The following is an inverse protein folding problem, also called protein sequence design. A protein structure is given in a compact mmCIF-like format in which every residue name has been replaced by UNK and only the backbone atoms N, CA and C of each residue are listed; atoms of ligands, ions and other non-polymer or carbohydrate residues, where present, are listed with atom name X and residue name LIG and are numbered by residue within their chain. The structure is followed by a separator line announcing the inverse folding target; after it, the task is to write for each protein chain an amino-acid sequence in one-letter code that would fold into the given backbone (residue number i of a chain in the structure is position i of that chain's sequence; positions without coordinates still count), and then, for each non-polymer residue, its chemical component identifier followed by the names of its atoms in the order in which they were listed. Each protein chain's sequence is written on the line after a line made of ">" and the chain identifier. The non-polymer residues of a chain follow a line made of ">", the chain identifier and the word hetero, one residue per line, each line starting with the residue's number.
data_IF_437298684751
#
_entry.id   IF_437298684751
#
_cell.length_a   1.000
_cell.length_b   1.000
_cell.length_c   1.000
_cell.angle_alpha   90.00
_cell.angle_beta   90.00
_cell.angle_gamma   90.00
#
_symmetry.space_group_name_H-M   'P 1'
#
loop_
_entity.id
_entity.type
_entity.pdbx_description
1 polymer ?
#
# COMPACT_ATOMS: atom_id res chain seq x y z
N UNK A 1 44.54 13.10 -4.80
CA UNK A 1 44.00 11.69 -5.20
C UNK A 1 42.77 11.58 -4.74
N UNK A 2 42.06 13.01 -4.60
CA UNK A 2 40.42 12.97 -4.26
C UNK A 2 39.67 12.68 -5.83
N UNK A 3 40.26 13.23 -7.23
CA UNK A 3 39.39 13.27 -8.43
C UNK A 3 39.44 12.06 -8.78
N UNK A 4 39.98 11.22 -8.49
CA UNK A 4 39.51 9.94 -9.45
C UNK A 4 38.04 8.86 -8.95
N UNK A 5 38.27 9.08 -7.83
CA UNK A 5 37.02 8.73 -6.97
C UNK A 5 35.46 9.26 -7.22
N UNK A 6 35.39 10.78 -7.38
CA UNK A 6 34.41 11.36 -7.55
C UNK A 6 33.94 11.33 -9.25
N UNK A 7 35.40 11.04 -10.09
CA UNK A 7 34.91 10.61 -11.38
C UNK A 7 34.35 8.88 -11.77
N UNK A 8 34.46 8.04 -11.03
CA UNK A 8 34.26 6.53 -10.37
C UNK A 8 32.79 6.68 -9.95
N UNK A 9 32.47 7.46 -8.90
CA UNK A 9 31.31 7.86 -8.18
C UNK A 9 30.20 8.16 -9.34
N UNK A 10 30.75 9.34 -10.54
CA UNK A 10 29.19 9.96 -11.19
C UNK A 10 29.35 8.70 -12.28
N UNK A 11 30.22 7.78 -12.58
CA UNK A 11 30.05 7.12 -13.51
C UNK A 11 29.57 5.72 -13.67
N UNK A 12 29.36 5.19 -11.95
CA UNK A 12 28.63 4.26 -11.25
C UNK A 12 27.28 4.89 -10.90
N UNK A 13 26.79 6.08 -10.65
CA UNK A 13 25.71 6.70 -10.54
C UNK A 13 25.21 6.77 -12.74
N UNK A 14 25.83 7.06 -13.69
CA UNK A 14 25.58 7.20 -14.77
C UNK A 14 24.93 5.65 -15.19
N UNK A 15 25.44 4.71 -15.08
CA UNK A 15 25.66 3.56 -15.21
C UNK A 15 23.87 2.74 -14.59
N UNK A 16 23.77 2.83 -13.35
CA UNK A 16 22.87 2.76 -12.67
C UNK A 16 21.46 3.07 -12.84
N UNK A 17 21.68 4.81 -13.90
CA UNK A 17 20.22 4.76 -14.03
C UNK A 17 20.07 4.59 -15.80
N UNK A 18 20.82 4.49 -16.64
CA UNK A 18 21.00 3.51 -17.69
C UNK A 18 20.17 2.75 -17.80
N UNK A 19 20.88 1.63 -16.43
CA UNK A 19 19.95 0.19 -16.15
C UNK A 19 18.24 0.34 -16.00
N UNK A 20 17.92 1.48 -15.07
CA UNK A 20 16.98 1.35 -14.96
C UNK A 20 15.64 1.73 -15.88
N UNK A 21 16.73 2.81 -17.01
CA UNK A 21 16.23 3.27 -18.13
C UNK A 21 15.54 2.03 -18.65
N UNK A 22 16.64 1.13 -19.36
CA UNK A 22 16.34 -0.03 -20.30
C UNK A 22 15.34 -0.76 -19.96
N UNK A 23 15.37 -1.40 -18.22
CA UNK A 23 14.40 -2.14 -17.96
C UNK A 23 12.85 -2.01 -17.89
N UNK A 24 13.12 -0.68 -17.51
CA UNK A 24 11.45 0.04 -18.10
C UNK A 24 10.66 0.09 -19.12
N UNK A 25 12.01 0.29 -20.57
CA UNK A 25 11.93 0.70 -21.60
C UNK A 25 11.53 -0.89 -22.24
N UNK A 26 12.11 -1.79 -21.90
CA UNK A 26 11.92 -3.12 -22.21
C UNK A 26 10.26 -4.07 -21.31
N UNK A 27 10.60 -3.46 -20.07
CA UNK A 27 8.37 -3.42 -19.99
C UNK A 27 7.69 -3.21 -20.33
N UNK A 28 7.76 -1.83 -20.60
CA UNK A 28 6.84 -1.13 -21.52
C UNK A 28 6.59 -1.62 -22.92
N UNK A 29 7.62 -2.20 -23.18
CA UNK A 29 7.80 -3.08 -24.89
C UNK A 29 6.67 -3.86 -25.03
N UNK A 30 7.36 -5.07 -23.73
CA UNK A 30 6.47 -6.09 -23.64
C UNK A 30 4.70 -6.04 -23.41
N UNK A 31 4.47 -4.91 -22.46
CA UNK A 31 3.56 -4.86 -21.98
C UNK A 31 2.44 -4.27 -23.33
N UNK A 32 3.23 -3.42 -24.24
CA UNK A 32 2.26 -3.02 -25.72
C UNK A 32 2.11 -4.55 -26.72
N UNK A 33 3.45 -5.32 -26.53
CA UNK A 33 3.35 -6.35 -27.66
C UNK A 33 2.61 -7.28 -27.21
N UNK A 34 2.29 -8.02 -25.51
CA UNK A 34 1.53 -8.71 -25.30
C UNK A 34 0.42 -8.68 -25.05
N UNK A 35 -0.30 -7.34 -24.73
CA UNK A 35 -1.43 -6.98 -24.27
C UNK A 35 -2.50 -7.69 -23.04
N UNK A 36 -3.47 -8.46 -23.63
CA UNK A 36 -3.86 -9.23 -22.55
C UNK A 36 -3.30 -10.85 -22.25
N UNK A 37 -2.44 -10.82 -22.74
CA UNK A 37 -1.49 -12.34 -22.98
C UNK A 37 -0.56 -11.66 -21.51
N UNK A 38 0.18 -10.66 -21.73
CA UNK A 38 0.86 -10.16 -20.24
C UNK A 38 0.70 -10.91 -19.32
N UNK A 39 1.86 -11.22 -18.50
CA UNK A 39 1.65 -12.46 -17.39
C UNK A 39 1.04 -11.18 -16.16
N UNK A 40 0.42 -10.33 -16.16
CA UNK A 40 -0.15 -9.63 -15.03
C UNK A 40 -1.80 -9.94 -15.02
N UNK A 41 -2.21 -10.66 -16.62
CA UNK A 41 -3.65 -10.30 -16.75
C UNK A 41 -3.90 -12.02 -17.01
N UNK A 42 -2.74 -12.84 -16.27
CA UNK A 42 -3.29 -14.38 -16.77
C UNK A 42 -3.61 -14.56 -15.55
N UNK A 43 -4.32 -13.78 -14.28
CA UNK A 43 -5.26 -14.29 -13.55
C UNK A 43 -6.79 -14.88 -13.99
N UNK A 44 -7.72 -14.60 -12.62
CA UNK A 44 -8.97 -15.57 -12.75
C UNK A 44 -9.92 -14.06 -13.20
N UNK A 45 -11.11 -13.85 -13.57
CA UNK A 45 -12.03 -12.92 -13.56
C UNK A 45 -12.66 -12.73 -12.51
N UNK A 46 -12.78 -11.13 -12.01
CA UNK A 46 -13.33 -10.77 -10.66
C UNK A 46 -14.71 -11.20 -10.94
N UNK A 47 -15.43 -11.52 -9.61
CA UNK A 47 -16.81 -12.35 -9.22
C UNK A 47 -17.63 -11.07 -8.77
N UNK A 48 -18.30 -10.18 -10.13
CA UNK A 48 -18.59 -8.69 -9.18
C UNK A 48 -20.05 -9.09 -8.66
N UNK A 49 -19.91 -8.51 -7.21
CA UNK A 49 -20.88 -9.07 -6.03
C UNK A 49 -22.10 -8.03 -7.02
N UNK A 50 -23.34 -8.75 -7.00
CA UNK A 50 -24.49 -8.18 -7.26
C UNK A 50 -25.28 -7.23 -6.23
N UNK A 51 -25.07 -5.94 -7.40
CA UNK A 51 -25.24 -4.67 -6.58
C UNK A 51 -27.08 -4.56 -5.80
N UNK A 52 -27.78 -5.06 -5.73
CA UNK A 52 -29.31 -4.97 -5.50
C UNK A 52 -29.59 -5.57 -3.98
N UNK A 53 -28.17 -6.11 -3.36
CA UNK A 53 -28.43 -6.97 -2.13
C UNK A 53 -27.24 -5.80 -1.13
N UNK A 54 -26.92 -5.00 -1.66
CA UNK A 54 -25.84 -4.24 -1.12
C UNK A 54 -26.39 -2.76 -0.88
N UNK A 55 -25.85 -2.27 -0.02
CA UNK A 55 -26.26 -0.48 0.35
C UNK A 55 -25.18 0.26 -0.13
N UNK A 56 -23.53 -0.82 0.11
CA UNK A 56 -22.69 0.35 0.00
C UNK A 56 -21.75 -0.65 -0.82
N UNK A 57 -20.14 -0.11 -1.15
CA UNK A 57 -19.07 -1.15 -2.04
C UNK A 57 -18.13 -1.53 -1.50
N UNK A 58 -17.97 -2.96 -1.75
CA UNK A 58 -16.52 -3.89 -1.24
C UNK A 58 -15.32 -2.61 -1.26
N UNK A 59 -15.36 -2.00 -2.52
CA UNK A 59 -13.81 -1.01 -1.90
C UNK A 59 -13.19 -0.46 -1.74
N UNK A 60 -12.40 0.42 -1.68
CA UNK A 60 -11.40 1.03 -0.75
C UNK A 60 -12.16 2.26 -0.82
N UNK A 61 -12.41 2.67 -1.75
CA UNK A 61 -12.95 4.16 -1.70
C UNK A 61 -13.76 3.92 -2.95
N UNK A 62 -13.95 3.82 -3.99
CA UNK A 62 -14.66 3.58 -5.35
C UNK A 62 -14.68 2.52 -6.17
N UNK A 63 -15.67 2.23 -7.00
CA UNK A 63 -15.86 1.28 -7.50
C UNK A 63 -15.24 1.56 -9.15
N UNK A 64 -14.54 2.61 -8.99
CA UNK A 64 -14.29 2.74 -10.27
C UNK A 64 -12.77 2.13 -10.42
N UNK A 65 -12.22 1.78 -11.46
CA UNK A 65 -11.04 2.05 -11.85
C UNK A 65 -9.93 3.32 -11.82
N UNK A 66 -9.23 3.26 -11.54
CA UNK A 66 -8.33 4.17 -11.31
C UNK A 66 -6.70 4.38 -12.23
N UNK A 67 -5.73 4.70 -12.54
CA UNK A 67 -4.86 4.36 -13.08
C UNK A 67 -3.36 4.72 -11.93
N UNK A 68 -2.36 3.38 -12.03
CA UNK A 68 -1.55 3.43 -11.25
C UNK A 68 -0.25 2.24 -11.71
N UNK A 69 0.48 1.98 -10.91
CA UNK A 69 1.25 1.24 -11.35
C UNK A 69 1.65 -0.06 -10.36
N UNK A 70 1.86 -1.24 -11.24
CA UNK A 70 2.05 -2.31 -9.94
C UNK A 70 3.26 -3.16 -10.54
N UNK A 71 3.96 -3.63 -9.10
CA UNK A 71 5.29 -4.35 -9.26
C UNK A 71 4.32 -5.83 -9.66
N UNK A 72 4.27 -6.62 -10.53
CA UNK A 72 3.86 -8.17 -10.24
C UNK A 72 5.41 -8.96 -11.11
N UNK A 73 5.72 -9.90 -10.00
CA UNK A 73 6.91 -10.71 -10.09
C UNK A 73 8.28 -10.14 -10.83
N UNK A 74 8.34 -9.07 -10.21
CA UNK A 74 9.36 -8.28 -10.63
C UNK A 74 9.60 -7.36 -11.77
N UNK A 75 8.27 -7.40 -12.47
CA UNK A 75 8.20 -6.94 -13.28
C UNK A 75 7.38 -5.22 -12.72
N UNK A 76 7.47 -4.14 -13.82
CA UNK A 76 6.59 -3.21 -13.02
C UNK A 76 5.93 -2.65 -14.31
N UNK A 77 4.38 -2.46 -13.83
CA UNK A 77 3.32 -1.96 -15.09
C UNK A 77 2.60 -1.02 -14.96
N UNK A 78 3.23 -0.16 -15.65
CA UNK A 78 2.68 1.44 -15.55
C UNK A 78 1.76 1.71 -16.15
N UNK A 79 0.47 2.51 -15.91
CA UNK A 79 -0.72 2.87 -16.39
C UNK A 79 -1.61 2.03 -16.74
N UNK A 80 -1.77 1.30 -15.12
CA UNK A 80 -3.02 0.07 -15.79
C UNK A 80 -3.76 0.28 -14.94
N UNK A 81 -5.28 0.65 -15.44
CA UNK A 81 -6.34 0.64 -14.72
C UNK A 81 -6.54 -0.09 -13.56
N UNK A 82 -6.83 0.20 -12.30
CA UNK A 82 -6.33 -1.14 -11.14
C UNK A 82 -7.67 -0.35 -9.92
N UNK A 83 -8.38 -0.99 -9.42
CA UNK A 83 -9.16 -1.24 -8.00
C UNK A 83 -8.77 -2.56 -7.12
N UNK A 84 -8.34 -1.28 -5.60
CA UNK A 84 -8.50 -2.63 -4.57
C UNK A 84 -9.74 -3.06 -3.75
N UNK A 85 -10.37 -3.77 -3.78
CA UNK A 85 -11.37 -4.66 -2.75
C UNK A 85 -10.89 -4.95 -1.63
N UNK A 86 -11.35 -4.23 -0.64
CA UNK A 86 -11.06 -3.74 0.82
C UNK A 86 -11.72 -4.96 1.58
N UNK A 87 -12.78 -5.66 1.04
CA UNK A 87 -13.53 -7.23 1.44
C UNK A 87 -12.44 -8.08 1.58
N UNK A 88 -12.60 -8.47 -0.27
CA UNK A 88 -11.60 -9.93 -0.37
C UNK A 88 -9.95 -8.99 -0.35
N UNK A 89 -9.75 -8.16 0.64
CA UNK A 89 -8.57 -7.90 0.36
C UNK A 89 -7.13 -8.18 -1.31
N UNK A 90 -7.94 -7.58 -2.12
CA UNK A 90 -6.96 -7.83 -3.55
C UNK A 90 -7.06 -6.71 -4.67
N UNK A 91 -6.28 -6.79 -5.38
CA UNK A 91 -5.95 -5.80 -6.60
C UNK A 91 -6.81 -6.43 -7.33
N UNK A 92 -7.39 -5.89 -8.39
CA UNK A 92 -8.02 -5.73 -9.47
C UNK A 92 -7.28 -5.10 -10.58
N UNK A 93 -7.19 -5.71 -11.78
CA UNK A 93 -6.78 -4.78 -13.13
C UNK A 93 -7.49 -4.90 -14.38
N UNK A 94 -7.79 -4.15 -14.92
CA UNK A 94 -8.47 -4.36 -16.16
C UNK A 94 -7.33 -4.56 -16.95
N UNK A 95 -7.74 -5.53 -17.66
CA UNK A 95 -6.68 -5.62 -19.29
C UNK A 95 -7.08 -5.00 -20.21
N UNK A 96 -6.43 -4.34 -20.86
CA UNK A 96 -6.52 -3.38 -22.18
C UNK A 96 -7.26 -3.62 -23.21
N UNK A 97 -7.05 -4.81 -23.54
CA UNK A 97 -7.90 -5.57 -24.80
C UNK A 97 -8.70 -5.87 -24.58
N UNK A 98 -9.36 -6.35 -23.68
CA UNK A 98 -10.74 -7.47 -23.34
C UNK A 98 -11.82 -6.49 -22.77
N UNK A 99 -11.08 -5.58 -21.80
CA UNK A 99 -11.75 -4.82 -20.68
C UNK A 99 -12.26 -5.52 -19.14
N UNK A 100 -11.54 -6.84 -19.60
CA UNK A 100 -11.52 -7.43 -18.70
C UNK A 100 -11.29 -7.70 -17.03
N UNK A 101 -12.15 -7.62 -16.13
CA UNK A 101 -11.47 -7.60 -14.76
C UNK A 101 -11.03 -8.68 -13.92
N UNK A 102 -9.75 -8.50 -14.01
CA UNK A 102 -8.68 -9.69 -13.56
C UNK A 102 -8.17 -9.90 -12.15
N UNK A 103 -8.33 -10.58 -11.67
CA UNK A 103 -7.57 -10.94 -10.59
C UNK A 103 -5.94 -11.42 -10.44
N UNK A 104 -4.96 -10.81 -10.15
CA UNK A 104 -3.82 -11.52 -10.42
C UNK A 104 -3.33 -11.92 -9.27
N UNK A 105 -2.49 -12.98 -9.12
CA UNK A 105 -1.77 -14.03 -8.04
C UNK A 105 -1.40 -13.05 -7.49
N UNK A 106 -2.00 -12.65 -5.89
CA UNK A 106 -2.01 -11.69 -5.05
C UNK A 106 -0.31 -11.72 -4.55
N UNK A 107 -0.26 -13.01 -4.37
CA UNK A 107 1.40 -13.70 -4.00
C UNK A 107 2.33 -12.97 -5.11
N UNK A 108 2.16 -13.06 -5.63
CA UNK A 108 3.26 -11.44 -7.12
C UNK A 108 2.85 -10.70 -7.01
N UNK A 109 2.06 -10.13 -6.42
CA UNK A 109 1.75 -8.41 -6.25
C UNK A 109 2.87 -8.28 -5.31
N UNK A 110 4.29 -7.39 -5.38
CA UNK A 110 5.25 -6.63 -4.83
C UNK A 110 4.76 -5.33 -3.65
N UNK A 111 4.10 -4.64 -4.65
CA UNK A 111 3.30 -3.58 -4.29
C UNK A 111 2.27 -2.49 -5.44
N UNK A 112 1.28 -1.73 -5.36
CA UNK A 112 1.04 -0.98 -6.53
C UNK A 112 1.01 0.56 -5.64
N UNK A 113 0.40 1.26 -6.65
CA UNK A 113 0.16 2.97 -6.53
C UNK A 113 -1.54 3.10 -6.48
N UNK A 114 -1.98 3.46 -6.44
CA UNK A 114 -3.24 4.14 -6.55
C UNK A 114 -3.39 5.43 -5.93
N UNK A 115 -4.03 6.91 -6.05
CA UNK A 115 -3.84 7.88 -6.45
C UNK A 115 -2.91 8.56 -5.37
N UNK A 116 -1.45 8.53 -6.46
CA UNK A 116 -0.59 8.54 -5.48
C UNK A 116 0.14 7.81 -4.26
N UNK A 117 -0.35 6.94 -3.57
CA UNK A 117 0.01 6.28 -2.68
C UNK A 117 0.12 5.13 -2.82
N UNK A 118 1.34 4.48 -2.25
CA UNK A 118 1.82 3.39 -2.69
C UNK A 118 1.37 2.16 -1.66
N UNK A 119 1.05 1.29 -2.24
CA UNK A 119 0.35 -0.17 -1.15
C UNK A 119 1.17 -1.31 -1.40
N UNK A 120 1.54 -1.36 -0.13
CA UNK A 120 2.54 -3.20 0.27
C UNK A 120 1.60 -4.59 1.06
N UNK A 121 2.50 -5.27 0.39
CA UNK A 121 1.81 -6.53 1.39
C UNK A 121 1.49 -6.15 2.42
N UNK A 122 0.08 -6.58 3.54
CA UNK A 122 0.42 -7.22 4.65
C UNK A 122 0.51 -8.41 5.30
N UNK A 123 1.78 -8.49 5.42
CA UNK A 123 2.02 -9.83 6.16
C UNK A 123 1.42 -10.62 7.43
N UNK A 124 0.88 -9.38 8.21
CA UNK A 124 0.15 -10.04 9.45
C UNK A 124 -1.36 -9.80 9.54
N UNK A 125 -2.05 -9.55 8.35
CA UNK A 125 -3.81 -9.83 8.07
C UNK A 125 -3.74 -10.42 6.42
N UNK A 126 -2.55 -10.40 5.61
CA UNK A 126 -3.09 -10.45 4.43
C UNK A 126 -3.75 -9.32 4.00
N UNK A 127 -3.90 -9.15 2.62
CA UNK A 127 -4.18 -8.07 1.21
C UNK A 127 -2.96 -7.01 1.68
N UNK A 128 -3.39 -5.90 1.29
CA UNK A 128 -2.47 -4.70 1.00
C UNK A 128 -2.55 -3.29 1.82
N UNK A 129 -1.27 -2.88 2.68
CA UNK A 129 -1.72 -1.70 3.62
C UNK A 129 -0.92 -0.78 2.70
N UNK A 130 -1.73 0.45 2.78
CA UNK A 130 -1.49 2.01 2.10
C UNK A 130 0.54 2.00 2.87
N UNK A 131 1.20 2.26 2.38
CA UNK A 131 2.92 3.22 2.92
C UNK A 131 2.51 4.55 3.19
N UNK A 132 1.89 4.84 4.82
CA UNK A 132 1.82 6.70 5.07
C UNK A 132 3.56 6.79 5.24
N UNK A 133 3.86 6.58 5.65
CA UNK A 133 5.57 6.92 5.41
C UNK A 133 6.59 5.54 5.58
N UNK A 134 7.60 6.20 4.76
CA UNK A 134 8.21 5.60 4.52
C UNK A 134 9.78 5.93 4.97
N UNK A 135 10.20 5.17 6.01
CA UNK A 135 11.71 5.49 6.49
C UNK A 135 12.69 4.94 6.41
N UNK A 136 13.60 4.64 6.20
CA UNK A 136 15.27 4.26 6.47
C UNK A 136 15.13 2.53 7.39
N UNK A 137 14.99 2.56 8.55
CA UNK A 137 14.58 2.05 9.43
C UNK A 137 12.97 1.43 9.87
N UNK A 138 12.52 2.40 10.08
CA UNK A 138 10.92 2.05 10.43
C UNK A 138 10.05 3.08 9.36
N UNK A 139 8.82 2.04 9.06
CA UNK A 139 7.64 2.84 8.05
C UNK A 139 6.56 2.73 8.73
N UNK A 140 5.37 3.45 8.50
CA UNK A 140 4.15 3.23 9.07
C UNK A 140 3.29 2.49 7.51
N UNK A 141 2.21 1.87 8.20
CA UNK A 141 1.62 1.05 7.17
C UNK A 141 0.04 1.64 8.15
N UNK A 142 -1.12 1.83 6.71
CA UNK A 142 -2.31 1.71 6.77
C UNK A 142 -2.96 0.73 6.22
N UNK A 143 -3.61 -0.11 7.23
CA UNK A 143 -4.17 -1.44 7.03
C UNK A 143 -5.84 -0.64 6.83
N UNK A 144 -6.38 -0.82 5.83
CA UNK A 144 -8.11 -0.62 5.53
C UNK A 144 -8.69 -2.02 5.14
N UNK A 145 -9.78 -2.08 5.31
CA UNK A 145 -10.46 -3.58 4.90
C UNK A 145 -12.28 -3.99 5.49
N UNK A 146 -12.71 -4.44 4.74
CA UNK A 146 -14.44 -4.09 5.06
C UNK A 146 -14.80 -5.34 5.22
N UNK A 147 -15.65 -5.45 6.62
CA UNK A 147 -16.59 -6.81 6.80
C UNK A 147 -17.73 -6.64 6.62
N UNK A 148 -18.45 -7.81 6.52
CA UNK A 148 -20.02 -7.90 5.98
C UNK A 148 -20.55 -7.49 6.95
N UNK A 149 -21.11 -6.06 7.20
CA UNK A 149 -22.73 -6.18 8.43
C UNK A 149 -23.64 -6.97 8.62
N UNK A 150 -24.38 -6.69 9.61
CA UNK A 150 -25.50 -7.56 9.54
C UNK A 150 -27.05 -6.89 8.22
N UNK A 151 -27.72 -7.97 8.16
CA UNK A 151 -28.48 -7.13 7.13
C UNK A 151 -29.73 -6.27 7.39
N UNK A 152 -29.85 -5.36 6.97
CA UNK A 152 -31.31 -4.61 6.84
C UNK A 152 -32.12 -4.39 6.13
N UNK A 153 -33.10 -4.15 6.78
CA UNK A 153 -34.49 -3.76 5.78
C UNK A 153 -34.08 -2.28 5.65
N UNK A 154 -34.82 -1.52 4.44
CA UNK A 154 -35.40 -0.49 4.55
C UNK A 154 -36.22 -0.38 2.78
N UNK A 155 -37.08 0.00 3.07
CA UNK A 155 -38.81 0.29 2.16
C UNK A 155 -38.75 -1.52 1.95
N UNK A 156 -39.15 -2.57 2.86
CA UNK A 156 -39.17 -3.98 1.91
C UNK A 156 -38.29 -4.64 1.46
N UNK A 157 -37.36 -4.43 1.60
CA UNK A 157 -35.90 -4.71 0.79
C UNK A 157 -34.67 -5.38 1.91
N UNK A 158 -34.43 -6.28 1.67
CA UNK A 158 -33.38 -6.36 2.36
C UNK A 158 -31.98 -6.26 1.83
N UNK A 159 -31.19 -5.19 2.30
CA UNK A 159 -29.54 -4.90 2.43
C UNK A 159 -28.78 -5.52 2.96
N UNK A 160 -27.74 -5.38 2.56
CA UNK A 160 -26.48 -6.03 3.77
C UNK A 160 -25.34 -4.27 3.10
N UNK A 161 -24.52 -4.11 4.46
CA UNK A 161 -23.60 -3.30 4.29
C UNK A 161 -22.33 -3.57 4.60
N UNK A 162 -20.86 -3.15 4.09
CA UNK A 162 -19.80 -3.41 4.07
C UNK A 162 -19.33 -2.33 5.67
N UNK A 163 -18.72 -3.08 6.42
CA UNK A 163 -18.36 -1.97 7.31
C UNK A 163 -16.90 -1.52 7.44
N UNK A 164 -16.52 -0.41 7.78
CA UNK A 164 -15.03 -0.02 7.36
C UNK A 164 -14.36 -0.34 8.47
N UNK A 165 -12.67 -0.50 8.35
CA UNK A 165 -11.98 -0.83 9.29
C UNK A 165 -11.04 -0.22 9.00
N UNK A 166 -10.49 0.39 10.18
CA UNK A 166 -8.59 0.76 9.79
C UNK A 166 -8.20 0.29 11.10
N UNK A 167 -6.46 -0.37 10.77
CA UNK A 167 -5.85 -0.26 11.36
C UNK A 167 -3.91 0.05 11.02
N UNK A 168 -3.58 0.61 11.95
CA UNK A 168 -1.95 0.67 11.47
C UNK A 168 -1.12 -0.17 12.10
N UNK A 169 0.02 0.09 11.39
CA UNK A 169 1.46 -1.25 11.04
C UNK A 169 2.29 -0.51 11.64
N UNK A 170 3.53 -0.33 12.39
CA UNK A 170 4.65 -0.18 12.43
C UNK A 170 5.79 -1.23 11.63
N UNK A 171 6.02 -1.13 10.97
CA UNK A 171 7.36 -1.69 10.76
C UNK A 171 8.52 -1.62 10.67
N UNK A 172 9.29 -2.82 11.16
CA UNK A 172 10.71 -2.70 11.49
C UNK A 172 11.43 -3.68 10.82
N UNK A 173 12.91 -3.68 10.30
CA UNK A 173 12.91 -4.90 9.52
C UNK A 173 12.29 -5.96 9.02
N UNK A 174 11.32 -5.50 8.66
CA UNK A 174 10.20 -6.66 7.27
C UNK A 174 9.03 -6.83 8.72
N UNK A 175 9.20 -6.72 9.92
CA UNK A 175 8.41 -7.05 11.10
C UNK A 175 7.24 -5.81 11.16
N UNK A 176 5.62 -6.26 10.58
CA UNK A 176 4.56 -5.82 11.14
C UNK A 176 4.01 -5.75 12.05
N UNK A 177 3.92 -4.89 13.09
CA UNK A 177 3.53 -4.63 14.21
C UNK A 177 2.30 -3.77 14.37
N UNK A 178 1.18 -4.08 15.15
CA UNK A 178 -0.20 -3.48 15.02
C UNK A 178 -0.23 -2.12 15.89
N UNK A 179 -0.32 -0.50 15.72
CA UNK A 179 -0.30 0.20 16.53
C UNK A 179 -1.40 0.94 16.31
N UNK A 180 -2.00 1.12 17.37
CA UNK A 180 -3.60 2.10 17.58
C UNK A 180 -3.74 3.56 18.51
N UNK A 181 -2.77 3.68 19.23
CA UNK A 181 -2.12 4.45 20.41
C UNK A 181 -1.18 4.46 20.82
N UNK A 182 -0.57 6.03 21.26
CA UNK A 182 0.80 6.19 22.12
C UNK A 182 1.16 5.36 22.80
N UNK A 183 0.65 4.60 23.64
CA UNK A 183 0.65 3.92 24.47
C UNK A 183 1.45 2.59 23.95
N UNK A 184 1.17 1.98 22.80
CA UNK A 184 1.20 1.11 22.29
C UNK A 184 2.76 1.48 21.66
N UNK A 185 2.54 2.03 20.98
CA UNK A 185 3.98 2.41 19.91
C UNK A 185 4.72 3.33 20.94
N UNK A 186 4.92 3.88 22.17
CA UNK A 186 5.76 3.73 23.27
C UNK A 186 6.07 1.74 23.94
N UNK A 187 5.21 1.31 23.71
CA UNK A 187 5.59 -0.25 24.10
C UNK A 187 6.78 -1.08 23.43
N UNK A 188 5.80 -0.67 21.94
CA UNK A 188 7.48 -1.19 21.11
C UNK A 188 8.63 -0.92 21.32
N UNK A 189 9.16 0.83 21.28
CA UNK A 189 10.11 1.35 21.21
C UNK A 189 10.29 1.74 22.97
N UNK A 190 10.61 0.81 23.47
CA UNK A 190 10.78 0.94 24.95
C UNK A 190 12.36 1.73 25.31
N UNK A 191 13.21 2.00 24.63
CA UNK A 191 14.70 2.48 25.26
C UNK A 191 14.36 4.12 24.36
N UNK A 192 13.06 4.04 23.21
CA UNK A 192 13.05 5.62 23.26
C UNK A 192 11.48 6.36 23.72
N UNK A 193 11.36 5.90 25.05
CA UNK A 193 10.28 6.37 25.73
C UNK A 193 9.94 7.45 26.17
N UNK A 194 11.57 8.14 26.62
CA UNK A 194 11.10 9.52 26.64
C UNK A 194 11.16 10.72 26.04
N UNK A 195 12.26 10.35 24.55
CA UNK A 195 11.93 11.00 23.66
C UNK A 195 10.83 11.26 23.21
N UNK A 196 10.11 10.20 23.28
CA UNK A 196 8.87 9.85 22.69
C UNK A 196 7.60 10.83 23.17
N UNK A 197 7.44 10.13 24.38
CA UNK A 197 6.86 11.98 25.76
C UNK A 197 6.82 12.80 25.30
N UNK A 198 8.40 13.43 25.35
CA UNK A 198 8.79 14.71 25.43
C UNK A 198 8.34 15.65 23.78
N UNK A 199 8.55 14.61 22.75
CA UNK A 199 8.25 14.98 21.48
C UNK A 199 6.68 15.27 21.01
N UNK A 200 6.14 14.02 21.61
CA UNK A 200 4.64 14.35 21.71
C UNK A 200 4.29 15.37 22.49
N UNK A 201 4.48 15.75 23.87
CA UNK A 201 4.38 17.08 24.44
C UNK A 201 4.27 18.20 23.56
N UNK A 202 5.82 18.41 22.87
CA UNK A 202 6.43 19.67 22.33
C UNK A 202 5.54 19.86 21.30
N UNK A 203 4.73 19.00 20.28
CA UNK A 203 4.16 19.11 19.44
C UNK A 203 3.04 19.22 19.73
N UNK A 204 2.20 19.05 20.36
CA UNK A 204 0.63 18.55 20.88
C UNK A 204 0.30 17.44 20.49
N UNK A 205 0.90 16.64 19.79
CA UNK A 205 0.55 15.69 18.99
C UNK A 205 -0.99 14.42 20.22
N UNK A 206 -1.85 14.21 19.51
CA UNK A 206 -3.06 13.98 19.84
C UNK A 206 -3.82 12.69 19.00
N UNK A 207 -3.93 12.02 19.73
CA UNK A 207 -4.26 10.23 18.95
C UNK A 207 -5.67 10.06 19.00
N UNK A 208 -6.61 11.36 19.21
CA UNK A 208 -8.07 10.75 18.61
C UNK A 208 -8.26 10.50 16.80
N UNK A 209 -9.43 9.69 16.91
CA UNK A 209 -10.01 9.38 15.38
C UNK A 209 -9.09 9.87 14.45
N UNK A 210 -9.38 11.53 14.40
CA UNK A 210 -9.35 12.66 13.10
C UNK A 210 -7.90 13.07 13.04
N UNK A 211 -6.78 12.52 14.09
CA UNK A 211 -5.68 13.16 14.00
C UNK A 211 -4.60 11.92 14.24
N UNK A 212 -4.98 10.95 14.88
CA UNK A 212 -4.28 9.65 14.71
C UNK A 212 -3.41 9.50 14.03
N UNK A 213 -3.02 9.55 12.53
CA UNK A 213 -2.77 9.47 11.39
C UNK A 213 -1.73 10.54 11.40
N UNK A 214 -2.02 11.35 11.60
CA UNK A 214 -1.04 12.42 11.52
C UNK A 214 0.11 12.27 12.98
N UNK A 215 -0.36 12.25 13.82
CA UNK A 215 0.34 11.74 15.27
C UNK A 215 0.82 10.67 15.15
N UNK A 216 0.89 9.70 14.69
CA UNK A 216 1.49 8.50 14.28
C UNK A 216 2.81 8.44 12.92
N UNK A 217 2.39 9.33 12.22
CA UNK A 217 3.24 9.48 11.42
C UNK A 217 4.34 10.42 11.89
N UNK A 218 3.95 11.51 12.64
CA UNK A 218 5.13 13.09 13.21
C UNK A 218 5.99 12.12 13.99
N UNK A 219 5.50 10.79 15.14
CA UNK A 219 5.90 10.51 16.21
C UNK A 219 6.66 8.92 15.40
N UNK A 220 6.67 8.27 14.31
CA UNK A 220 7.09 6.86 13.44
C UNK A 220 8.37 8.01 12.87
N UNK A 221 8.19 8.85 11.95
CA UNK A 221 9.58 9.84 11.25
C UNK A 221 10.55 10.40 12.23
N UNK A 222 10.41 10.71 13.80
CA UNK A 222 10.98 11.11 14.82
C UNK A 222 11.77 9.93 15.11
N UNK A 223 11.10 9.07 15.45
CA UNK A 223 11.68 7.53 15.52
C UNK A 223 12.79 7.06 14.56
N UNK A 224 12.31 7.09 13.32
CA UNK A 224 13.75 6.72 12.43
C UNK A 224 14.72 7.80 12.45
N UNK A 225 14.26 9.02 13.20
CA UNK A 225 16.11 9.82 12.95
C UNK A 225 17.07 8.98 14.24
N UNK A 226 16.08 8.74 15.48
CA UNK A 226 16.53 7.98 16.22
C UNK A 226 17.47 7.02 16.23
N UNK A 227 16.71 5.64 15.47
CA UNK A 227 17.22 4.22 15.58
C UNK A 227 18.67 4.30 14.75
N UNK A 228 19.69 4.41 15.24
CA UNK A 228 21.09 4.05 14.74
C UNK A 228 20.21 3.53 13.56
N UNK A 229 21.59 3.95 12.22
CA UNK A 229 21.63 2.47 11.25
C UNK A 229 22.27 1.37 11.45
N UNK A 230 21.95 -0.04 10.97
CA UNK A 230 22.66 -1.15 11.00
C UNK A 230 24.19 -1.55 10.75
#
# INVERSE_FOLDING_TARGET
>A
MPRNKRAALMLMAMCLTVSTYAQQYETQLYQQTAGDYAYLYQGHLEDELVQRVWANIPYLDTSDFRTGSICYSGLVYEGVPMRYDAHEQYVVVMSPVRNAKVVPDQKLVEWFTLDGHRFVPNEARGGFSRQVYAGRKVSLLDHRYKTVGARTESMGRLYRTFNSHQQYYVMVGGVQTPVSSFAQLVRLFPKYKQELKRYRREHHLKFSVGQRETSLVSCVSYLDTLIPEP
#
